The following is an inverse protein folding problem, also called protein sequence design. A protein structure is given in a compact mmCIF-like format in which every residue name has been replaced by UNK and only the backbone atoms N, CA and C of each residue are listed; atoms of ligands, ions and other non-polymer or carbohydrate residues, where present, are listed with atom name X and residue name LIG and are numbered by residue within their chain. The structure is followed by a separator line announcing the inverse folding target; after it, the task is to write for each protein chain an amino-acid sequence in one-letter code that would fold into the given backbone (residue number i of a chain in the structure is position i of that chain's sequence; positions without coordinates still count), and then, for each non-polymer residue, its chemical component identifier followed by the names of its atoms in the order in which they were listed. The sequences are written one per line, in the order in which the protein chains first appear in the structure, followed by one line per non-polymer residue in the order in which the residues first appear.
data_IF_171629471265
#
_entry.id   IF_171629471265
#
_cell.length_a   1.000
_cell.length_b   1.000
_cell.length_c   1.000
_cell.angle_alpha   90.00
_cell.angle_beta   90.00
_cell.angle_gamma   90.00
#
_symmetry.space_group_name_H-M   'P 1'
#
loop_
_entity.id
_entity.type
_entity.pdbx_description
1 polymer ?
#
# COMPACT_ATOMS: atom_id res chain seq x y z
N UNK A 1 0.54 60.16 -33.67
CA UNK A 1 1.60 59.39 -32.95
C UNK A 1 0.33 57.66 -33.77
N UNK A 2 0.33 56.90 -34.76
CA UNK A 2 -0.32 55.82 -35.13
C UNK A 2 0.92 54.61 -34.62
N UNK A 3 -0.05 53.48 -34.30
CA UNK A 3 0.95 52.49 -34.12
C UNK A 3 0.47 51.65 -35.04
N UNK A 4 1.53 50.88 -35.73
CA UNK A 4 0.72 50.15 -37.04
C UNK A 4 0.85 48.17 -36.59
N UNK A 5 -0.38 47.88 -36.25
CA UNK A 5 -0.38 46.08 -36.16
C UNK A 5 0.16 45.51 -37.21
N UNK A 6 0.95 44.51 -37.35
CA UNK A 6 1.55 43.60 -38.22
C UNK A 6 0.16 42.45 -38.44
N UNK A 7 -0.03 42.08 -39.14
CA UNK A 7 -0.97 40.60 -39.21
C UNK A 7 -0.25 39.22 -39.07
N UNK A 8 -0.49 38.56 -37.98
CA UNK A 8 0.45 37.27 -37.49
C UNK A 8 0.33 36.01 -38.98
N UNK A 9 0.09 36.52 -40.09
CA UNK A 9 -0.04 35.65 -41.20
C UNK A 9 1.65 35.08 -42.10
N UNK A 10 2.67 35.84 -41.63
CA UNK A 10 3.68 35.76 -42.31
C UNK A 10 4.59 35.07 -41.36
N UNK A 11 3.90 34.78 -40.08
CA UNK A 11 5.46 33.83 -39.36
C UNK A 11 5.02 32.34 -39.50
N UNK A 12 3.89 31.78 -39.76
CA UNK A 12 3.53 30.32 -40.29
C UNK A 12 4.22 30.16 -41.66
N UNK A 13 4.24 30.78 -42.65
CA UNK A 13 5.20 30.26 -43.76
C UNK A 13 6.83 29.96 -43.59
N UNK A 14 7.65 30.57 -42.88
CA UNK A 14 8.75 30.23 -42.09
C UNK A 14 9.25 28.83 -41.34
N UNK A 15 8.21 28.15 -40.92
CA UNK A 15 8.48 27.54 -40.20
C UNK A 15 8.28 26.31 -41.12
N UNK A 16 6.72 26.09 -42.09
CA UNK A 16 6.55 25.17 -43.10
C UNK A 16 8.01 24.48 -43.99
N UNK A 17 9.11 25.99 -44.15
CA UNK A 17 10.01 25.27 -44.96
C UNK A 17 11.43 24.92 -44.58
N UNK A 18 11.73 24.99 -42.87
CA UNK A 18 12.50 23.90 -41.98
C UNK A 18 12.51 22.47 -42.11
N UNK A 19 11.13 22.21 -42.30
CA UNK A 19 11.20 20.69 -42.68
C UNK A 19 10.79 19.67 -43.19
N UNK A 20 11.57 20.16 -44.42
CA UNK A 20 11.62 19.87 -45.57
C UNK A 20 13.17 18.86 -46.54
N UNK A 21 13.66 19.36 -45.66
CA UNK A 21 15.71 19.41 -46.15
C UNK A 21 16.45 18.33 -44.95
N UNK A 22 15.72 17.31 -44.40
CA UNK A 22 16.45 16.67 -43.10
C UNK A 22 16.17 15.01 -43.66
N UNK A 23 16.57 14.68 -45.36
CA UNK A 23 16.48 13.18 -45.52
C UNK A 23 17.53 12.85 -45.51
N UNK A 24 18.76 12.16 -44.42
CA UNK A 24 19.82 12.02 -43.97
C UNK A 24 19.78 10.41 -43.60
N UNK A 25 20.21 9.50 -43.69
CA UNK A 25 20.23 7.83 -43.22
C UNK A 25 21.00 8.35 -42.22
N UNK A 26 20.02 7.41 -40.77
CA UNK A 26 20.97 7.60 -39.47
C UNK A 26 21.10 5.99 -39.01
N UNK A 27 22.58 5.65 -39.42
CA UNK A 27 23.20 4.57 -39.10
C UNK A 27 23.00 4.60 -37.79
N UNK A 28 22.30 3.37 -36.74
CA UNK A 28 22.96 2.95 -35.22
C UNK A 28 24.06 2.44 -35.60
N UNK A 29 24.40 2.96 -34.37
CA UNK A 29 26.13 2.24 -33.93
C UNK A 29 25.21 1.19 -32.74
N UNK A 30 25.68 0.07 -32.72
CA UNK A 30 25.94 -1.23 -31.97
C UNK A 30 26.46 -0.88 -31.23
N UNK A 31 25.65 -0.11 -29.78
CA UNK A 31 26.94 0.07 -28.22
C UNK A 31 26.38 -1.05 -27.66
N UNK A 32 27.42 -2.32 -27.23
CA UNK A 32 27.23 -2.99 -26.59
C UNK A 32 27.46 -2.70 -24.87
N UNK A 33 26.91 -3.74 -23.98
CA UNK A 33 26.22 -3.77 -22.59
C UNK A 33 27.79 -2.61 -21.87
N UNK A 34 27.19 -1.69 -21.31
CA UNK A 34 27.63 -0.71 -20.28
C UNK A 34 26.85 -1.32 -19.18
N UNK A 35 27.30 -2.03 -18.16
CA UNK A 35 27.27 -1.94 -16.64
C UNK A 35 27.34 -0.73 -15.97
N UNK A 36 26.55 0.12 -15.46
CA UNK A 36 26.29 0.97 -14.78
C UNK A 36 25.78 0.51 -13.71
N UNK A 37 26.80 0.71 -12.04
CA UNK A 37 25.92 0.38 -10.93
C UNK A 37 25.45 1.13 -10.03
N UNK A 38 24.33 0.89 -9.50
CA UNK A 38 23.47 1.90 -8.88
C UNK A 38 23.84 2.21 -8.00
N UNK A 39 24.54 2.65 -7.09
CA UNK A 39 24.90 3.31 -5.82
C UNK A 39 24.52 5.01 -5.90
N UNK A 40 23.54 5.34 -5.51
CA UNK A 40 22.67 6.63 -5.16
C UNK A 40 22.26 6.55 -3.96
N UNK A 41 23.62 7.92 -3.27
CA UNK A 41 23.15 8.08 -1.96
C UNK A 41 23.43 9.35 -1.80
N UNK A 42 22.37 10.36 -1.42
CA UNK A 42 22.56 12.32 -1.39
C UNK A 42 22.45 11.37 0.33
N UNK A 43 23.56 12.79 0.27
CA UNK A 43 23.89 13.81 1.70
C UNK A 43 23.58 14.84 1.26
N UNK A 44 22.91 15.09 1.98
CA UNK A 44 22.01 16.60 2.86
C UNK A 44 22.01 16.82 4.03
N UNK A 45 22.86 18.14 4.15
CA UNK A 45 23.41 18.78 5.29
C UNK A 45 22.04 19.97 5.52
N UNK A 46 21.40 19.68 6.39
CA UNK A 46 20.80 21.02 7.48
C UNK A 46 19.96 22.02 6.85
N UNK A 47 18.81 22.12 7.15
CA UNK A 47 18.10 23.35 7.35
C UNK A 47 17.13 23.53 8.55
N UNK A 48 17.60 23.76 9.80
CA UNK A 48 16.81 23.97 11.06
C UNK A 48 15.76 25.46 10.42
N UNK A 49 14.36 25.14 10.49
CA UNK A 49 13.40 26.09 10.67
C UNK A 49 12.48 26.13 11.74
N UNK A 50 12.00 26.09 12.91
CA UNK A 50 11.03 27.33 14.00
C UNK A 50 9.47 26.93 13.23
N UNK A 51 8.48 26.30 14.04
CA UNK A 51 7.11 27.10 14.55
C UNK A 51 6.76 25.96 15.63
N UNK A 52 7.19 26.78 16.65
CA UNK A 52 6.86 26.22 18.18
C UNK A 52 5.46 26.92 18.65
N UNK A 53 4.90 27.42 17.71
CA UNK A 53 4.11 28.51 18.25
C UNK A 53 2.45 28.54 18.00
N UNK A 54 2.41 26.86 17.46
CA UNK A 54 1.35 26.67 17.14
C UNK A 54 0.19 25.58 18.18
N UNK A 55 1.12 25.36 18.77
CA UNK A 55 0.78 23.84 19.52
C UNK A 55 0.17 24.81 21.49
N UNK A 56 -0.22 26.17 21.43
CA UNK A 56 -0.42 26.15 22.84
C UNK A 56 -1.81 27.07 22.48
N UNK A 57 -2.45 27.12 21.45
CA UNK A 57 -3.76 27.87 21.38
C UNK A 57 -5.23 26.79 21.58
N UNK A 58 -4.75 25.07 21.66
CA UNK A 58 -5.29 24.08 20.80
C UNK A 58 -5.87 23.50 22.54
N UNK A 59 -5.51 24.18 23.57
CA UNK A 59 -5.46 23.60 25.43
C UNK A 59 -6.53 23.59 25.72
N UNK A 60 -7.07 24.66 25.62
CA UNK A 60 -8.43 26.05 26.14
C UNK A 60 -9.76 25.64 25.98
N UNK A 61 -10.01 24.40 25.36
CA UNK A 61 -11.61 24.87 24.71
C UNK A 61 -12.36 22.86 25.38
N UNK A 62 -11.98 22.32 26.14
CA UNK A 62 -12.00 20.82 26.25
C UNK A 62 -12.45 20.61 27.71
N UNK A 63 -13.03 21.62 28.58
CA UNK A 63 -13.09 21.17 29.96
C UNK A 63 -14.69 22.31 30.30
N UNK A 64 -16.03 21.99 29.54
CA UNK A 64 -16.81 22.50 29.82
C UNK A 64 -18.30 21.71 29.48
N UNK A 65 -18.35 20.24 30.17
CA UNK A 65 -19.77 19.14 29.56
C UNK A 65 -19.65 17.94 30.28
N UNK A 66 -18.99 17.81 31.79
CA UNK A 66 -19.61 17.00 32.69
C UNK A 66 -19.79 17.40 34.01
N UNK A 67 -21.37 17.43 34.14
CA UNK A 67 -21.94 17.07 35.48
C UNK A 67 -23.29 16.54 35.57
N UNK A 68 -23.81 15.67 36.18
CA UNK A 68 -24.87 14.84 36.30
C UNK A 68 -24.94 13.55 36.14
N UNK A 69 -25.09 12.67 37.67
CA UNK A 69 -25.45 11.77 37.70
C UNK A 69 -27.04 11.45 37.73
N UNK A 70 -27.09 10.13 37.46
CA UNK A 70 -27.55 8.82 38.13
C UNK A 70 -28.98 7.77 37.41
N UNK A 71 -28.43 6.37 38.01
CA UNK A 71 -29.67 5.75 38.49
C UNK A 71 -30.62 4.98 37.39
N UNK A 72 -30.34 3.78 37.07
CA UNK A 72 -31.31 2.64 37.77
C UNK A 72 -30.94 1.46 36.86
N UNK A 73 -31.24 -0.05 37.85
CA UNK A 73 -30.99 -1.16 37.72
C UNK A 73 -31.87 -1.69 36.56
N UNK A 74 -31.35 -2.31 35.58
CA UNK A 74 -32.69 -3.15 35.38
C UNK A 74 -31.45 -4.72 34.68
N UNK A 75 -31.68 -5.88 35.37
CA UNK A 75 -32.02 -6.80 34.46
C UNK A 75 -32.28 -7.30 33.34
N UNK A 76 -31.50 -7.80 32.48
CA UNK A 76 -31.91 -8.53 31.05
C UNK A 76 -31.27 -9.19 30.32
N UNK A 77 -31.65 -10.42 30.36
CA UNK A 77 -30.53 -11.38 29.21
C UNK A 77 -31.10 -11.02 27.89
N UNK A 78 -30.11 -9.85 27.03
CA UNK A 78 -30.34 -10.50 25.60
C UNK A 78 -29.43 -11.59 25.33
N UNK A 79 -30.12 -12.76 24.94
CA UNK A 79 -29.25 -13.57 24.09
C UNK A 79 -29.02 -12.92 22.78
N UNK A 80 -27.59 -12.63 22.61
CA UNK A 80 -26.90 -12.77 21.16
C UNK A 80 -27.23 -13.96 20.60
N UNK A 81 -28.15 -13.96 20.06
CA UNK A 81 -28.33 -14.74 18.89
C UNK A 81 -27.65 -14.30 17.42
N UNK A 82 -26.38 -14.94 16.99
CA UNK A 82 -26.02 -14.68 16.01
C UNK A 82 -26.82 -14.77 14.72
N UNK A 83 -27.33 -13.93 14.30
CA UNK A 83 -28.11 -13.80 13.45
C UNK A 83 -27.41 -14.71 11.93
N UNK A 84 -27.88 -15.47 11.88
CA UNK A 84 -27.03 -15.77 10.12
C UNK A 84 -27.79 -16.17 9.20
N UNK A 85 -26.75 -14.82 8.98
CA UNK A 85 -26.36 -14.33 7.50
C UNK A 85 -24.88 -15.73 6.93
N UNK A 86 -25.21 -15.93 5.91
CA UNK A 86 -24.61 -16.98 5.22
C UNK A 86 -23.41 -16.58 5.24
N UNK A 87 -21.84 -17.27 5.69
CA UNK A 87 -20.95 -15.88 5.63
C UNK A 87 -20.54 -16.41 3.88
N UNK A 88 -20.06 -14.92 3.53
CA UNK A 88 -19.84 -15.86 1.90
C UNK A 88 -18.83 -16.40 1.86
N UNK A 89 -18.49 -16.49 0.86
CA UNK A 89 -17.85 -17.78 -0.21
C UNK A 89 -16.20 -16.79 0.36
N UNK A 90 -14.92 -17.77 0.62
CA UNK A 90 -14.14 -17.28 0.69
C UNK A 90 -13.09 -16.67 -0.51
N UNK A 91 -12.63 -15.86 -0.53
CA UNK A 91 -12.12 -15.02 -1.86
C UNK A 91 -10.30 -15.29 -1.98
N UNK A 92 -9.87 -15.39 -3.57
CA UNK A 92 -8.72 -15.60 -3.50
C UNK A 92 -7.70 -14.82 -3.16
N UNK A 93 -8.77 -13.41 -2.62
CA UNK A 93 -7.36 -12.24 -1.95
C UNK A 93 -8.66 -11.34 -1.66
N UNK A 94 -8.23 -10.06 -0.41
CA UNK A 94 -9.25 -9.58 0.61
C UNK A 94 -8.48 -8.05 0.53
N UNK A 95 -9.26 -7.08 0.60
CA UNK A 95 -8.86 -5.68 1.27
C UNK A 95 -9.30 -5.34 2.86
N UNK A 96 -8.36 -4.70 3.43
CA UNK A 96 -8.45 -4.98 4.80
C UNK A 96 -8.68 -2.98 5.08
N UNK A 97 -9.83 -2.18 4.95
CA UNK A 97 -10.33 -1.32 5.20
C UNK A 97 -10.74 -0.99 6.63
N UNK A 98 -10.91 -1.92 6.95
CA UNK A 98 -11.27 -1.79 9.09
C UNK A 98 -9.57 -1.65 9.62
N UNK A 99 -8.50 -1.67 8.98
CA UNK A 99 -7.18 -1.17 9.65
C UNK A 99 -6.72 -0.30 9.69
N UNK A 100 -7.37 0.59 7.99
CA UNK A 100 -7.17 2.19 7.74
C UNK A 100 -6.94 2.90 9.28
N UNK A 101 -8.11 2.96 10.08
CA UNK A 101 -7.69 3.86 11.39
C UNK A 101 -6.41 3.59 11.82
N UNK A 102 -6.06 2.33 12.15
CA UNK A 102 -4.81 2.14 12.77
C UNK A 102 -3.59 2.78 12.12
N UNK A 103 -3.55 2.36 10.95
CA UNK A 103 -2.87 3.18 9.90
C UNK A 103 -2.71 5.26 9.89
N UNK A 104 -3.81 5.33 9.67
CA UNK A 104 -3.94 6.67 10.19
C UNK A 104 -3.54 7.47 11.33
N UNK A 105 -3.04 6.83 12.62
CA UNK A 105 -2.56 7.05 13.34
C UNK A 105 -0.88 7.10 13.44
N UNK A 106 -0.35 5.75 12.43
CA UNK A 106 0.53 6.25 12.21
C UNK A 106 1.56 7.05 11.05
N UNK A 107 0.19 7.13 9.92
CA UNK A 107 0.70 8.07 8.64
C UNK A 107 -0.24 8.93 8.47
N UNK A 108 0.34 10.17 8.79
CA UNK A 108 -0.87 11.47 8.51
C UNK A 108 -1.19 11.88 6.74
N UNK A 109 -2.21 12.01 6.56
CA UNK A 109 -2.54 13.17 5.20
C UNK A 109 -2.60 11.24 4.14
N UNK A 110 -3.13 9.99 4.79
CA UNK A 110 -3.49 8.81 4.08
C UNK A 110 -4.76 8.79 3.96
N UNK A 111 -5.44 8.27 2.37
CA UNK A 111 -6.79 7.83 2.51
C UNK A 111 -6.75 6.20 2.07
N UNK A 112 -7.80 5.44 2.64
CA UNK A 112 -8.01 4.25 2.21
C UNK A 112 -9.18 3.85 0.23
N UNK A 113 -8.49 3.52 -0.24
CA UNK A 113 -9.22 3.64 -1.68
C UNK A 113 -9.99 1.85 -1.91
N UNK A 114 -11.01 2.09 -2.32
CA UNK A 114 -11.66 0.97 -2.69
C UNK A 114 -11.13 0.58 -4.27
N UNK A 115 -11.13 1.24 -4.78
CA UNK A 115 -10.28 1.18 -6.42
C UNK A 115 -8.92 0.28 -6.68
N UNK A 116 -9.29 -0.51 -7.35
CA UNK A 116 -8.41 -1.76 -7.61
C UNK A 116 -7.45 -1.70 -9.08
N UNK A 117 -7.82 -0.52 -10.17
CA UNK A 117 -7.18 0.00 -11.20
C UNK A 117 -6.42 1.16 -11.05
N UNK A 118 -5.27 0.96 -12.35
CA UNK A 118 -4.60 1.94 -12.33
C UNK A 118 -3.79 2.62 -11.20
N UNK A 119 -3.19 1.69 -10.73
CA UNK A 119 -2.07 2.08 -9.65
C UNK A 119 -1.21 2.94 -10.06
N UNK A 120 -0.13 3.88 -9.68
CA UNK A 120 0.65 4.93 -9.83
C UNK A 120 1.99 3.97 -9.64
N UNK A 121 1.85 3.18 -8.55
CA UNK A 121 3.27 2.73 -7.78
C UNK A 121 2.53 1.54 -7.18
N UNK A 122 2.86 0.40 -6.99
CA UNK A 122 2.92 -0.81 -6.16
C UNK A 122 4.16 -1.55 -5.08
N UNK A 123 4.09 -1.77 -4.21
CA UNK A 123 5.00 -2.70 -3.42
C UNK A 123 4.28 -3.57 -3.07
N UNK A 124 5.45 -4.50 -2.77
CA UNK A 124 5.06 -5.85 -2.62
C UNK A 124 5.61 -6.10 -1.16
N UNK A 125 5.05 -6.71 0.06
CA UNK A 125 4.77 -6.85 1.14
C UNK A 125 4.61 -8.55 1.38
N UNK A 126 5.43 -8.98 2.43
CA UNK A 126 4.69 -10.14 3.20
C UNK A 126 4.57 -9.72 4.25
N UNK A 127 3.53 -10.61 4.99
CA UNK A 127 2.34 -10.06 6.38
C UNK A 127 2.10 -11.49 6.86
N UNK A 128 1.98 -11.46 8.01
CA UNK A 128 1.79 -12.97 9.13
C UNK A 128 0.25 -13.31 9.25
N UNK A 129 -0.18 -14.26 9.66
CA UNK A 129 -1.38 -14.40 10.19
C UNK A 129 -1.63 -15.77 10.16
N UNK A 130 -3.04 -16.33 10.45
CA UNK A 130 -3.54 -17.71 10.37
C UNK A 130 -4.55 -17.27 9.61
N UNK A 131 -4.93 -18.69 9.22
CA UNK A 131 -5.85 -19.52 8.07
C UNK A 131 -6.93 -20.66 9.35
N UNK A 132 -8.30 -20.44 8.75
CA UNK A 132 -9.27 -21.68 8.70
C UNK A 132 -9.61 -22.26 7.78
N UNK A 133 -9.66 -23.83 7.55
CA UNK A 133 -10.10 -23.98 6.17
C UNK A 133 -11.58 -23.55 6.06
N UNK A 134 -11.95 -23.36 4.86
CA UNK A 134 -13.25 -23.00 4.54
C UNK A 134 -14.05 -24.08 4.53
N UNK A 135 -14.27 -25.10 4.18
CA UNK A 135 -14.41 -26.33 4.17
C UNK A 135 -14.83 -27.11 5.50
N UNK A 136 -16.51 -26.97 5.15
CA UNK A 136 -16.78 -27.45 7.00
C UNK A 136 -16.26 -29.00 7.22
N UNK A 137 -16.13 -29.91 6.37
CA UNK A 137 -15.68 -31.11 6.95
C UNK A 137 -14.20 -31.38 7.09
N UNK A 138 -13.52 -30.15 7.01
CA UNK A 138 -12.03 -29.89 7.03
C UNK A 138 -12.03 -28.79 8.48
N UNK A 139 -11.11 -29.54 9.14
CA UNK A 139 -10.77 -28.49 10.89
C UNK A 139 -9.82 -28.39 10.63
N UNK A 140 -8.68 -28.48 9.55
CA UNK A 140 -7.40 -27.87 9.61
C UNK A 140 -7.25 -26.02 9.61
N UNK A 141 -6.64 -25.92 10.63
CA UNK A 141 -5.99 -24.49 10.65
C UNK A 141 -4.50 -24.26 10.89
N UNK A 142 -3.97 -23.44 10.01
CA UNK A 142 -2.39 -23.26 9.77
C UNK A 142 -2.01 -21.74 10.16
N UNK A 143 -1.22 -21.64 10.59
CA UNK A 143 -0.36 -20.04 10.92
C UNK A 143 0.36 -20.41 9.48
N UNK A 144 0.46 -18.59 8.60
CA UNK A 144 1.67 -18.56 8.05
C UNK A 144 2.64 -17.41 8.55
N UNK A 145 3.75 -17.45 8.02
CA UNK A 145 4.49 -16.44 8.12
C UNK A 145 4.46 -15.77 6.86
N UNK A 146 3.83 -15.72 5.75
CA UNK A 146 4.78 -15.20 4.23
C UNK A 146 3.18 -15.18 3.75
N UNK A 147 2.54 -14.23 3.98
CA UNK A 147 1.30 -13.76 3.53
C UNK A 147 1.54 -12.85 2.38
N UNK A 148 1.48 -13.03 1.04
CA UNK A 148 1.46 -11.57 0.23
C UNK A 148 0.66 -10.82 -0.04
N UNK A 149 1.17 -9.49 -0.06
CA UNK A 149 0.39 -8.50 0.02
C UNK A 149 0.46 -7.31 -1.10
N UNK A 150 0.48 -6.96 -1.79
CA UNK A 150 0.29 -5.60 -2.62
C UNK A 150 0.25 -4.50 -1.94
N UNK A 151 0.59 -3.41 -1.53
CA UNK A 151 0.53 -2.57 -1.14
C UNK A 151 0.47 -1.43 -2.36
N UNK A 152 -0.79 -0.72 -2.90
CA UNK A 152 -0.77 0.37 -3.98
C UNK A 152 -1.09 1.74 -3.62
N UNK A 153 0.03 2.54 -4.22
CA UNK A 153 -0.15 3.81 -4.40
C UNK A 153 -1.40 4.73 -5.55
N UNK A 154 -2.51 5.26 -5.39
CA UNK A 154 -3.44 6.38 -6.06
C UNK A 154 -2.22 7.58 -5.75
N UNK A 155 -2.47 8.40 -6.87
CA UNK A 155 -1.45 9.70 -7.14
C UNK A 155 -3.41 10.76 -7.07
N UNK A 156 -3.24 11.73 -6.08
CA UNK A 156 -4.28 12.66 -6.19
C UNK A 156 -3.89 13.90 -6.41
N UNK A 157 -4.61 14.73 -6.68
CA UNK A 157 -3.97 16.35 -6.49
C UNK A 157 -4.34 16.46 -5.39
N UNK A 158 -5.02 16.37 -4.32
CA UNK A 158 -4.95 17.39 -3.32
C UNK A 158 -3.88 17.22 -1.88
N UNK A 159 -2.95 16.88 -2.28
CA UNK A 159 -1.98 16.47 -0.80
C UNK A 159 -1.79 15.45 -0.57
N UNK A 160 -3.06 14.32 -0.17
CA UNK A 160 -3.36 13.30 0.25
C UNK A 160 -2.77 12.25 -0.63
N UNK A 161 -2.13 11.00 0.40
CA UNK A 161 -1.94 9.83 -0.53
C UNK A 161 -2.72 8.43 -0.22
N UNK A 162 -3.53 8.19 -1.47
CA UNK A 162 -4.66 7.24 -1.78
C UNK A 162 -3.84 5.94 -1.51
N UNK A 163 -4.33 4.76 -1.29
CA UNK A 163 -4.06 3.84 -0.63
C UNK A 163 -4.60 2.47 -0.67
N UNK A 164 -4.61 1.06 -0.94
CA UNK A 164 -4.97 0.37 -0.89
C UNK A 164 -3.78 -0.91 -0.60
N UNK A 165 -4.70 -2.00 -0.17
CA UNK A 165 -3.53 -3.11 0.36
C UNK A 165 -4.63 -4.60 -0.13
N UNK A 166 -4.27 -5.05 -1.10
CA UNK A 166 -4.40 -6.56 -1.80
C UNK A 166 -3.91 -7.37 -0.75
N UNK A 167 -4.17 -8.49 -0.41
CA UNK A 167 -3.82 -9.26 0.81
C UNK A 167 -4.22 -10.87 0.28
N UNK A 168 -3.58 -11.69 -0.41
CA UNK A 168 -3.93 -12.64 -1.26
C UNK A 168 -3.77 -13.96 -0.28
N UNK A 169 -4.92 -15.11 -0.19
CA UNK A 169 -5.24 -15.86 0.55
C UNK A 169 -4.43 -16.83 0.14
N UNK A 170 -4.63 -18.29 1.04
CA UNK A 170 -4.12 -19.34 1.16
C UNK A 170 -4.85 -20.67 0.95
N UNK A 171 -4.51 -22.13 0.70
CA UNK A 171 -5.22 -22.98 0.10
C UNK A 171 -4.86 -23.71 1.32
N UNK A 172 -5.93 -24.32 2.16
CA UNK A 172 -5.48 -25.71 2.81
C UNK A 172 -5.10 -27.09 2.36
N UNK A 173 -3.67 -27.48 2.84
CA UNK A 173 -2.93 -28.52 2.58
C UNK A 173 -3.58 -29.99 2.41
N UNK A 174 -5.35 -30.03 3.21
CA UNK A 174 -5.54 -31.04 3.59
C UNK A 174 -6.26 -31.48 2.11
N UNK A 175 -7.13 -30.22 1.53
CA UNK A 175 -8.48 -30.31 0.56
C UNK A 175 -8.34 -29.46 -0.06
N UNK A 176 -7.63 -28.44 -0.40
CA UNK A 176 -7.35 -27.18 -1.14
C UNK A 176 -8.14 -26.29 -0.99
N UNK A 177 -9.31 -26.24 -0.66
CA UNK A 177 -10.54 -25.13 -0.22
C UNK A 177 -9.38 -24.32 0.23
N UNK A 178 -10.02 -23.05 -0.07
CA UNK A 178 -9.41 -21.69 0.37
C UNK A 178 -9.48 -21.30 1.83
N UNK A 179 -8.85 -20.45 2.78
CA UNK A 179 -8.65 -20.56 3.62
C UNK A 179 -9.49 -19.24 4.38
N UNK A 180 -10.31 -19.30 5.62
CA UNK A 180 -10.64 -18.05 5.77
C UNK A 180 -9.48 -17.16 7.04
N UNK A 181 -9.43 -16.29 6.32
CA UNK A 181 -7.85 -15.77 7.27
C UNK A 181 -8.17 -14.54 8.14
N UNK A 182 -6.99 -14.50 8.95
CA UNK A 182 -6.82 -13.34 10.01
C UNK A 182 -5.22 -13.22 9.96
N UNK A 183 -5.43 -11.83 9.67
CA UNK A 183 -3.96 -10.95 9.80
C UNK A 183 -3.65 -11.29 11.16
N UNK A 184 -2.02 -10.77 11.39
CA UNK A 184 -1.75 -10.37 11.79
C UNK A 184 -1.86 -8.55 12.17
N UNK A 185 -2.07 -8.26 13.02
CA UNK A 185 -2.78 -6.35 12.80
C UNK A 185 -1.89 -5.80 13.01
N UNK A 186 -0.70 -6.14 14.30
CA UNK A 186 0.41 -4.79 14.19
C UNK A 186 1.45 -5.79 13.62
N UNK A 187 1.42 -6.41 12.73
CA UNK A 187 2.88 -6.53 11.56
C UNK A 187 1.65 -6.13 10.08
N UNK A 188 0.52 -6.23 10.11
CA UNK A 188 -0.23 -5.25 8.75
C UNK A 188 0.04 -3.87 8.82
N UNK A 189 -0.32 -3.37 10.29
CA UNK A 189 -0.36 -1.96 10.32
C UNK A 189 1.25 -1.23 10.31
N UNK A 190 1.98 -2.02 11.00
CA UNK A 190 3.67 -1.63 10.95
C UNK A 190 4.13 -1.83 9.41
N UNK A 191 3.99 -2.76 8.94
CA UNK A 191 4.66 -3.04 7.30
C UNK A 191 3.64 -2.33 6.35
N UNK A 192 2.23 -1.74 6.39
CA UNK A 192 1.78 -1.28 5.85
C UNK A 192 2.43 0.65 5.84
N UNK A 193 2.21 0.73 7.30
CA UNK A 193 2.69 2.55 7.06
C UNK A 193 4.01 2.43 7.39
N UNK A 194 4.91 1.45 7.00
CA UNK A 194 6.36 1.66 7.29
C UNK A 194 6.33 2.11 5.69
N UNK A 195 5.99 1.37 4.42
CA UNK A 195 6.30 1.50 2.93
C UNK A 195 5.29 3.01 3.19
N UNK A 196 4.12 2.95 3.39
CA UNK A 196 3.76 4.53 2.81
C UNK A 196 4.22 5.79 2.98
N UNK A 197 4.99 5.66 4.60
CA UNK A 197 5.86 6.92 4.87
C UNK A 197 6.83 6.71 3.82
N UNK A 198 7.75 5.75 3.56
CA UNK A 198 8.65 5.55 2.61
C UNK A 198 8.44 6.29 1.43
N UNK A 199 7.30 6.07 0.66
CA UNK A 199 6.17 7.02 -0.40
C UNK A 199 6.15 8.30 -0.25
N UNK A 200 6.00 8.69 1.08
CA UNK A 200 5.52 10.21 1.60
C UNK A 200 7.28 10.63 1.50
N UNK A 201 8.53 10.23 1.37
CA UNK A 201 9.63 10.57 1.57
C UNK A 201 10.15 10.84 3.04
N UNK A 202 9.16 10.32 3.94
CA UNK A 202 9.83 10.57 5.50
C UNK A 202 10.86 9.17 5.26
N UNK A 203 11.49 10.00 6.56
CA UNK A 203 13.06 9.25 7.10
C UNK A 203 12.02 8.18 7.80
N UNK A 204 12.46 6.36 7.43
CA UNK A 204 12.26 5.49 8.10
C UNK A 204 13.61 4.74 8.82
N UNK A 205 13.72 4.35 9.57
CA UNK A 205 14.84 3.27 9.92
C UNK A 205 14.64 2.40 9.51
N UNK A 206 15.84 1.33 8.75
CA UNK A 206 15.80 0.32 8.88
C UNK A 206 15.60 -0.54 10.17
N UNK A 207 14.63 -1.16 10.00
CA UNK A 207 14.18 -2.33 10.48
C UNK A 207 15.01 -3.78 10.49
N UNK A 208 16.23 -4.49 10.70
CA UNK A 208 16.48 -5.74 10.94
C UNK A 208 15.39 -6.48 11.65
N UNK A 209 14.67 -7.29 10.86
CA UNK A 209 13.99 -8.56 11.48
C UNK A 209 14.48 -9.62 11.26
N UNK A 210 14.15 -10.53 12.65
CA UNK A 210 15.24 -11.80 12.98
C UNK A 210 14.79 -12.16 12.30
N UNK A 211 15.51 -13.31 11.25
CA UNK A 211 14.69 -14.31 10.58
C UNK A 211 15.05 -15.58 11.24
N UNK A 212 13.54 -15.67 11.13
CA UNK A 212 12.92 -17.34 11.93
C UNK A 212 12.86 -17.91 10.68
N UNK A 213 13.23 -18.99 10.94
CA UNK A 213 13.81 -20.17 9.73
C UNK A 213 11.85 -21.04 9.81
N UNK A 214 11.25 -20.80 8.90
CA UNK A 214 10.32 -21.13 8.63
C UNK A 214 9.74 -22.51 7.72
N UNK A 215 9.09 -23.00 7.44
CA UNK A 215 8.74 -24.21 6.86
C UNK A 215 9.02 -23.69 5.39
N UNK A 216 9.03 -24.32 4.45
CA UNK A 216 9.65 -23.90 2.72
C UNK A 216 8.09 -23.40 2.32
N UNK A 217 7.99 -22.27 1.67
CA UNK A 217 6.42 -21.85 0.93
C UNK A 217 6.24 -22.59 0.38
N UNK A 218 4.63 -23.12 0.22
CA UNK A 218 4.08 -23.75 -0.87
C UNK A 218 3.55 -23.27 -1.74
N UNK A 219 4.32 -22.98 -2.54
CA UNK A 219 3.77 -22.27 -3.75
C UNK A 219 2.11 -22.26 -4.18
N UNK A 220 2.44 -23.71 -4.73
CA UNK A 220 0.74 -24.65 -5.18
C UNK A 220 -0.34 -23.83 -4.30
N UNK A 221 -0.06 -23.72 -3.23
CA UNK A 221 -0.76 -23.15 -1.76
C UNK A 221 -1.25 -21.83 -1.74
N UNK A 222 -0.50 -20.89 -2.28
CA UNK A 222 -0.25 -19.44 -2.11
C UNK A 222 -0.73 -18.93 -3.47
N UNK A 223 -2.53 -17.97 -3.14
CA UNK A 223 -2.73 -17.13 -4.50
C UNK A 223 -1.96 -16.20 -5.00
N UNK A 224 -0.92 -15.86 -4.08
CA UNK A 224 -0.06 -14.89 -4.39
C UNK A 224 1.24 -15.22 -5.68
N UNK A 225 1.33 -16.99 -5.07
CA UNK A 225 2.64 -17.31 -5.81
C UNK A 225 1.66 -17.72 -7.34
N UNK A 226 0.54 -18.37 -7.20
CA UNK A 226 0.03 -18.39 -8.66
C UNK A 226 -0.50 -16.71 -9.46
N UNK A 227 -0.77 -15.79 -8.90
CA UNK A 227 -0.70 -14.61 -9.54
C UNK A 227 0.31 -13.86 -9.57
N UNK A 228 1.64 -14.38 -9.71
CA UNK A 228 3.21 -14.27 -9.75
C UNK A 228 3.91 -12.67 -8.82
N UNK A 229 2.61 -12.90 -7.52
CA UNK A 229 3.21 -11.56 -6.56
C UNK A 229 3.45 -11.86 -5.40
N UNK A 230 4.04 -13.14 -5.16
CA UNK A 230 4.84 -13.36 -3.87
C UNK A 230 6.15 -13.24 -4.06
N UNK A 231 7.36 -12.31 -3.33
CA UNK A 231 8.62 -12.38 -3.52
C UNK A 231 8.71 -13.67 -2.88
N UNK A 232 9.08 -14.57 -4.08
CA UNK A 232 10.19 -15.74 -4.09
C UNK A 232 11.50 -15.06 -3.26
N UNK A 233 11.84 -15.91 -1.95
CA UNK A 233 13.00 -16.11 -1.99
C UNK A 233 13.86 -17.04 -3.12
N UNK A 234 14.70 -16.07 -4.06
CA UNK A 234 15.50 -16.94 -4.43
C UNK A 234 16.40 -17.72 -3.90
N UNK A 235 16.56 -19.38 -3.94
CA UNK A 235 17.24 -20.03 -2.80
C UNK A 235 18.62 -19.80 -3.68
N UNK A 236 19.16 -18.63 -3.41
CA UNK A 236 20.66 -18.56 -3.45
C UNK A 236 21.38 -19.64 -3.32
N UNK A 237 21.48 -20.90 -4.19
CA UNK A 237 22.23 -22.11 -3.88
C UNK A 237 23.97 -21.26 -3.86
N UNK A 238 24.06 -21.91 -2.35
CA UNK A 238 25.49 -21.62 -2.26
C UNK A 238 26.36 -22.31 -2.91
#
# INVERSE_FOLDING_TARGET
MAVTYYPLATIMKAILLLFSRYSGEFMWPKFSRISIPYTYRPQYKGVLTRNESLRQELAGMAKSFFRGANGSRNSGSSDFRPSGRAKEPPKTWYLFEEYHDKIREKVQGVIFSSNIQDSDCEGERNLTGSFRCSNPSCKHVWFSGKIAAIIRKYNQRDSQLDYNVQVYNQRCKSCKSLGIMKLDEDVYVERVARLLKIWKGEDVPEVSHDFKQTDPHEDELCEGCKDGRCQRRVHRQR
#
